data_IF_550316407632
#
_entry.id   IF_550316407632
#
_cell.length_a   1.000
_cell.length_b   1.000
_cell.length_c   1.000
_cell.angle_alpha   90.00
_cell.angle_beta   90.00
_cell.angle_gamma   90.00
#
_symmetry.space_group_name_H-M   'P 1'
#
loop_
_entity.id
_entity.type
_entity.pdbx_description
1 polymer ?
#
# COMPACT_ATOMS: atom_id res chain seq x y z
N UNK A 1 10.79 -38.89 -6.23
CA UNK A 1 11.20 -37.78 -5.36
C UNK A 1 11.78 -36.91 -6.02
N UNK A 2 12.69 -36.52 -7.15
CA UNK A 2 12.64 -35.49 -7.43
C UNK A 2 11.85 -34.59 -7.97
N UNK A 3 10.23 -35.23 -8.43
CA UNK A 3 9.38 -34.83 -8.95
C UNK A 3 8.67 -33.55 -7.97
N UNK A 4 8.28 -34.42 -6.25
CA UNK A 4 7.99 -33.68 -5.44
C UNK A 4 9.05 -32.53 -4.96
N UNK A 5 10.21 -32.62 -4.96
CA UNK A 5 10.93 -32.01 -4.52
C UNK A 5 10.91 -30.33 -5.86
N UNK A 6 10.81 -30.63 -6.78
CA UNK A 6 10.85 -29.94 -7.96
C UNK A 6 9.68 -28.79 -7.56
N UNK A 7 8.39 -29.36 -7.58
CA UNK A 7 6.89 -28.67 -7.31
C UNK A 7 7.10 -28.13 -5.81
N UNK A 8 8.05 -28.52 -4.76
CA UNK A 8 8.10 -28.21 -3.73
C UNK A 8 8.93 -26.77 -3.44
N UNK A 9 9.96 -26.85 -4.61
CA UNK A 9 10.84 -25.56 -4.71
C UNK A 9 10.09 -24.44 -5.35
N UNK A 10 9.56 -25.14 -6.79
CA UNK A 10 8.90 -23.79 -7.40
C UNK A 10 8.17 -23.41 -6.75
N UNK A 11 6.89 -24.14 -5.76
CA UNK A 11 5.62 -23.42 -5.04
C UNK A 11 6.35 -22.54 -4.22
N UNK A 12 7.14 -22.48 -3.25
CA UNK A 12 7.98 -21.87 -2.22
C UNK A 12 8.68 -20.64 -3.13
N UNK A 13 9.10 -21.18 -4.23
CA UNK A 13 9.91 -19.77 -4.78
C UNK A 13 8.99 -19.01 -5.53
N UNK A 14 7.63 -18.90 -6.05
CA UNK A 14 7.18 -18.46 -6.90
C UNK A 14 5.78 -17.74 -4.92
N UNK A 15 5.61 -18.30 -4.63
CA UNK A 15 5.37 -18.29 -3.09
C UNK A 15 6.13 -16.84 -2.54
N UNK A 16 7.25 -16.89 -2.58
CA UNK A 16 8.62 -15.25 -1.77
C UNK A 16 8.51 -14.42 -3.33
N UNK A 17 8.48 -15.23 -4.51
CA UNK A 17 8.39 -13.91 -5.07
C UNK A 17 7.26 -13.00 -5.54
N UNK A 18 6.09 -13.81 -5.80
CA UNK A 18 4.82 -13.13 -5.50
C UNK A 18 4.52 -12.00 -4.04
N UNK A 19 4.72 -12.76 -3.02
CA UNK A 19 4.66 -11.64 -2.26
C UNK A 19 5.23 -10.48 -1.80
N UNK A 20 6.78 -10.82 -2.31
CA UNK A 20 7.86 -9.98 -2.38
C UNK A 20 7.05 -8.98 -3.36
N UNK A 21 6.92 -8.89 -4.71
CA UNK A 21 6.35 -7.96 -5.29
C UNK A 21 5.20 -7.42 -4.69
N UNK A 22 4.41 -7.65 -4.72
CA UNK A 22 2.86 -7.30 -4.12
C UNK A 22 3.74 -6.53 -2.79
N UNK A 23 3.45 -6.69 -2.05
CA UNK A 23 4.16 -5.72 -0.86
C UNK A 23 5.31 -5.04 -0.81
N UNK A 24 5.74 -4.93 -2.02
CA UNK A 24 6.99 -3.86 -2.62
C UNK A 24 5.97 -2.96 -2.97
N UNK A 25 5.45 -3.48 -3.66
CA UNK A 25 4.35 -2.02 -4.66
C UNK A 25 3.52 -1.97 -3.79
N UNK A 26 2.57 -2.34 -2.65
CA UNK A 26 1.95 -1.78 -1.68
C UNK A 26 2.35 -0.34 -1.17
N UNK A 27 4.44 -0.72 -0.27
CA UNK A 27 4.94 -0.26 0.36
C UNK A 27 5.30 1.08 -0.23
N UNK A 28 5.60 0.95 -1.44
CA UNK A 28 6.03 2.10 -2.70
C UNK A 28 4.72 3.18 -2.71
N UNK A 29 3.94 2.44 -2.89
CA UNK A 29 2.40 3.57 -2.99
C UNK A 29 2.40 4.17 -1.87
N UNK A 30 2.47 3.27 -0.42
CA UNK A 30 1.90 4.16 0.83
C UNK A 30 3.08 5.56 1.43
N UNK A 31 4.57 5.23 0.42
CA UNK A 31 5.82 5.25 0.75
C UNK A 31 5.42 7.11 0.20
N UNK A 32 4.97 6.60 -0.98
CA UNK A 32 4.90 8.14 -2.03
C UNK A 32 3.93 9.33 -1.90
N UNK A 33 2.62 8.42 -1.22
CA UNK A 33 1.32 8.81 -0.81
C UNK A 33 1.92 9.71 0.47
N UNK A 34 2.62 9.22 1.52
CA UNK A 34 2.69 9.75 2.36
C UNK A 34 3.77 10.68 2.19
N UNK A 35 4.65 10.47 1.62
CA UNK A 35 5.46 11.38 1.30
C UNK A 35 5.22 13.00 0.06
N UNK A 36 3.90 12.88 -0.44
CA UNK A 36 3.40 14.01 -1.43
C UNK A 36 2.50 14.70 -0.28
N UNK A 37 0.95 13.38 0.61
CA UNK A 37 -0.19 14.52 1.43
C UNK A 37 0.07 14.47 2.24
N UNK A 38 1.35 14.09 2.64
CA UNK A 38 1.25 13.72 4.66
C UNK A 38 0.49 12.67 4.68
N UNK A 39 0.68 12.60 6.61
CA UNK A 39 -0.09 11.44 7.36
C UNK A 39 -1.31 12.16 7.55
N UNK A 40 -1.97 12.90 7.59
CA UNK A 40 -3.22 13.46 7.65
C UNK A 40 -3.55 14.64 7.43
N UNK A 41 -4.94 14.97 6.63
CA UNK A 41 -5.62 16.22 6.83
C UNK A 41 -6.75 16.59 7.89
N UNK A 42 -6.43 17.85 7.89
CA UNK A 42 -7.65 18.90 8.26
C UNK A 42 -8.12 19.55 7.72
N UNK A 43 -9.49 19.19 7.49
CA UNK A 43 -10.35 19.82 6.09
C UNK A 43 -11.41 20.57 7.25
N UNK A 44 -12.68 20.68 6.50
CA UNK A 44 -14.08 21.34 6.98
C UNK A 44 -14.48 21.09 8.28
N UNK A 45 -15.38 22.00 8.75
CA UNK A 45 -16.08 22.05 10.17
C UNK A 45 -17.34 21.99 9.96
N UNK A 46 -18.12 20.93 10.45
CA UNK A 46 -19.10 20.58 10.68
C UNK A 46 -19.93 20.90 12.03
N UNK A 47 -20.57 21.87 12.40
CA UNK A 47 -21.21 22.62 13.47
C UNK A 47 -22.91 22.36 13.39
N UNK A 48 -22.76 21.40 14.42
CA UNK A 48 -23.85 21.07 14.59
C UNK A 48 -24.83 22.48 15.28
N UNK A 49 -25.52 23.19 15.25
CA UNK A 49 -26.03 24.15 15.44
C UNK A 49 -27.52 24.17 16.21
N UNK A 50 -26.91 23.84 17.41
CA UNK A 50 -28.25 23.65 18.55
C UNK A 50 -28.01 25.06 19.29
N UNK A 51 -29.56 25.39 19.22
CA UNK A 51 -29.87 26.62 19.88
C UNK A 51 -30.87 26.31 21.05
N UNK A 52 -30.41 26.47 22.11
CA UNK A 52 -30.94 26.32 23.45
C UNK A 52 -31.82 27.48 23.44
N UNK A 53 -33.09 27.48 23.55
CA UNK A 53 -33.68 28.56 23.71
C UNK A 53 -34.54 28.26 25.39
N UNK A 54 -33.33 28.57 26.51
CA UNK A 54 -34.51 28.98 27.59
C UNK A 54 -35.26 29.80 28.11
N UNK A 55 -36.41 29.89 28.51
CA UNK A 55 -37.53 30.72 28.99
C UNK A 55 -37.62 31.24 29.75
N UNK A 56 -36.80 32.28 30.46
CA UNK A 56 -36.98 33.53 32.03
C UNK A 56 -38.48 32.61 32.46
N UNK A 57 -38.59 32.67 33.52
CA UNK A 57 -39.96 32.43 34.15
C UNK A 57 -40.54 31.23 34.21
N UNK A 58 -39.58 30.58 35.44
CA UNK A 58 -40.44 29.12 35.80
C UNK A 58 -41.12 28.53 35.13
N UNK A 59 -41.05 27.71 34.10
CA UNK A 59 -41.32 26.65 33.57
C UNK A 59 -40.37 25.92 32.54
N UNK A 60 -39.93 24.62 33.16
CA UNK A 60 -39.51 23.55 32.89
C UNK A 60 -39.80 23.20 31.03
N UNK A 61 -39.44 24.19 30.36
CA UNK A 61 -39.60 23.77 28.97
C UNK A 61 -38.22 24.29 28.08
N UNK A 62 -37.71 22.76 28.01
CA UNK A 62 -36.23 23.32 27.17
C UNK A 62 -36.66 23.22 25.54
N UNK A 63 -36.81 24.37 24.94
CA UNK A 63 -37.01 24.02 23.00
C UNK A 63 -35.46 23.40 22.81
N UNK A 64 -34.53 22.32 22.57
CA UNK A 64 -33.91 22.40 21.62
C UNK A 64 -34.33 21.95 20.01
N UNK A 65 -34.08 23.48 19.43
CA UNK A 65 -34.45 23.67 18.21
C UNK A 65 -33.33 22.74 17.42
N UNK A 66 -32.96 22.05 16.33
CA UNK A 66 -31.40 21.45 15.91
C UNK A 66 -32.24 22.33 14.24
N UNK A 67 -31.44 23.07 14.85
CA UNK A 67 -30.97 24.79 13.13
C UNK A 67 -30.31 24.11 12.31
N UNK A 68 -30.20 22.73 11.35
CA UNK A 68 -29.19 21.97 10.72
C UNK A 68 -27.95 21.81 11.30
N UNK A 69 -27.31 21.73 10.12
CA UNK A 69 -25.69 21.55 10.10
C UNK A 69 -25.15 22.70 9.44
N UNK A 70 -24.10 23.45 10.21
CA UNK A 70 -23.50 24.68 9.31
C UNK A 70 -22.58 24.06 9.20
N UNK A 71 -22.34 23.96 7.41
CA UNK A 71 -21.06 23.54 6.89
C UNK A 71 -20.01 24.44 6.90
N UNK A 72 -18.40 24.90 7.15
CA UNK A 72 -17.71 25.57 6.51
C UNK A 72 -16.80 24.79 5.55
N UNK A 73 -16.59 25.16 4.62
CA UNK A 73 -15.51 24.67 3.64
C UNK A 73 -14.66 25.23 4.07
N UNK A 74 -13.47 24.29 4.60
CA UNK A 74 -12.09 24.65 4.72
C UNK A 74 -11.69 25.04 5.97
N UNK A 75 -10.49 25.25 6.52
CA UNK A 75 -10.41 26.12 7.64
C UNK A 75 -9.97 27.31 7.48
N UNK A 76 -10.75 28.12 8.10
CA UNK A 76 -10.63 29.35 8.26
C UNK A 76 -9.50 30.37 9.00
N UNK A 77 -9.06 29.47 9.70
CA UNK A 77 -7.69 30.41 10.75
C UNK A 77 -6.74 29.33 10.86
N UNK A 78 -6.20 28.89 10.11
CA UNK A 78 -4.96 27.74 9.69
C UNK A 78 -4.02 27.98 10.73
N UNK A 79 -3.51 29.36 10.70
CA UNK A 79 -2.58 29.41 11.68
C UNK A 79 -2.75 29.26 13.61
N UNK A 80 -4.09 29.04 13.55
CA UNK A 80 -4.54 28.70 15.02
C UNK A 80 -4.80 27.13 15.26
N UNK A 81 -5.08 26.41 13.96
CA UNK A 81 -4.88 25.37 14.24
C UNK A 81 -3.47 24.46 13.98
N UNK A 82 -2.85 25.23 13.29
CA UNK A 82 -1.22 24.43 13.26
C UNK A 82 -0.46 24.62 14.62
N UNK A 83 -0.87 25.89 15.39
CA UNK A 83 -0.41 26.19 16.55
C UNK A 83 -1.06 25.46 17.65
N UNK A 84 -2.27 24.65 17.66
CA UNK A 84 -2.81 23.91 18.34
C UNK A 84 -2.21 22.29 17.96
N UNK A 85 -2.13 21.98 16.71
CA UNK A 85 -1.30 20.60 16.43
C UNK A 85 -0.01 20.32 16.54
N UNK A 86 0.42 21.59 16.96
CA UNK A 86 1.91 21.70 17.34
C UNK A 86 2.24 20.82 18.99
N UNK A 87 1.01 21.11 19.41
CA UNK A 87 0.95 20.53 21.31
C UNK A 87 0.89 18.87 20.88
N UNK A 88 0.43 18.54 19.81
CA UNK A 88 0.42 16.94 19.78
C UNK A 88 1.83 16.19 19.82
N UNK A 89 2.33 15.48 20.57
CA UNK A 89 3.32 14.48 20.87
C UNK A 89 3.72 13.83 19.69
N UNK A 90 2.91 13.64 18.56
CA UNK A 90 3.31 13.03 17.43
C UNK A 90 3.54 13.70 16.29
N UNK A 91 3.09 14.91 16.45
CA UNK A 91 2.97 16.22 15.20
C UNK A 91 4.61 16.12 14.75
N UNK A 92 4.74 15.42 13.52
CA UNK A 92 6.23 16.41 12.86
C UNK A 92 6.28 18.06 12.06
N UNK A 93 4.91 17.82 11.70
CA UNK A 93 4.99 19.32 11.09
C UNK A 93 3.64 19.58 10.89
N UNK A 94 3.10 20.55 9.91
CA UNK A 94 1.99 20.68 9.53
C UNK A 94 2.26 22.34 8.47
N UNK A 95 1.48 22.28 7.63
CA UNK A 95 1.20 22.90 6.58
C UNK A 95 -0.17 23.59 5.81
N UNK A 96 -0.40 24.71 5.64
CA UNK A 96 -1.72 24.95 5.20
C UNK A 96 -1.46 25.00 3.58
N UNK A 97 -2.52 24.47 3.08
CA UNK A 97 -3.16 24.12 1.47
C UNK A 97 -4.11 24.57 1.18
N UNK A 98 -4.22 25.45 0.25
CA UNK A 98 -4.97 26.36 -0.64
C UNK A 98 -5.45 25.61 -2.12
N UNK A 99 -6.48 24.64 -1.87
CA UNK A 99 -6.64 23.27 -3.32
C UNK A 99 -7.54 24.58 -4.05
N UNK A 100 -7.55 24.30 -5.31
CA UNK A 100 -8.69 24.78 -6.53
C UNK A 100 -8.68 24.08 -8.08
N UNK A 101 -9.70 24.13 -8.23
CA UNK A 101 -9.62 23.75 -10.09
C UNK A 101 -9.49 24.73 -10.66
N UNK A 102 -8.66 24.04 -12.01
CA UNK A 102 -8.16 25.30 -12.94
C UNK A 102 -8.11 24.49 -14.29
N UNK A 103 -7.87 25.27 -15.26
CA UNK A 103 -7.23 24.71 -16.53
C UNK A 103 -6.21 25.76 -16.91
N UNK A 104 -4.93 24.96 -17.59
CA UNK A 104 -4.48 25.05 -17.86
C UNK A 104 -3.68 25.33 -19.35
N UNK A 105 -3.87 26.24 -20.37
CA UNK A 105 -3.44 26.85 -21.29
C UNK A 105 -1.89 26.78 -21.22
N UNK A 106 -1.49 26.18 -22.24
CA UNK A 106 -0.02 26.43 -23.02
C UNK A 106 -0.30 26.58 -24.41
N UNK A 107 0.46 27.05 -25.13
CA UNK A 107 0.73 26.95 -26.78
C UNK A 107 -0.63 26.31 -27.50
N UNK A 108 0.08 25.06 -27.23
CA UNK A 108 -0.41 24.00 -27.75
C UNK A 108 -1.81 23.49 -27.50
N UNK A 109 -2.05 22.86 -26.56
CA UNK A 109 -2.60 22.43 -25.76
C UNK A 109 -3.25 22.90 -24.49
N UNK A 110 -4.70 22.50 -23.74
CA UNK A 110 -5.45 23.06 -22.71
C UNK A 110 -5.25 21.64 -22.05
N UNK A 111 -5.02 21.74 -20.86
CA UNK A 111 -5.64 20.08 -19.89
C UNK A 111 -6.02 21.17 -18.34
N UNK A 112 -6.84 20.01 -17.90
CA UNK A 112 -7.42 20.54 -16.69
C UNK A 112 -6.26 19.86 -15.65
N UNK A 113 -6.33 20.97 -14.27
CA UNK A 113 -5.13 21.04 -13.14
C UNK A 113 -5.84 21.06 -11.78
N UNK A 114 -5.43 20.80 -11.16
CA UNK A 114 -5.71 20.88 -9.78
C UNK A 114 -4.43 22.49 -8.89
N UNK A 115 -4.58 23.67 -9.20
CA UNK A 115 -3.50 24.74 -8.01
C UNK A 115 -3.68 23.82 -6.97
N UNK A 116 -2.69 24.06 -6.23
CA UNK A 116 -2.11 23.91 -4.67
C UNK A 116 -1.21 24.90 -4.09
N UNK A 117 -2.08 25.89 -4.09
CA UNK A 117 -1.19 27.47 -3.21
C UNK A 117 -0.74 26.74 -1.61
N UNK A 118 0.53 26.72 -1.51
CA UNK A 118 1.63 26.26 -0.26
C UNK A 118 2.49 27.23 -0.24
N UNK A 119 3.00 27.46 1.18
CA UNK A 119 4.04 28.37 2.18
C UNK A 119 5.22 27.00 1.86
N UNK A 120 6.43 27.41 1.28
CA UNK A 120 6.98 26.45 0.85
C UNK A 120 8.02 25.71 2.52
N UNK A 121 8.31 27.01 3.03
CA UNK A 121 9.38 26.45 4.30
C UNK A 121 8.37 25.43 5.15
N UNK A 122 7.00 25.53 5.00
CA UNK A 122 6.26 24.35 5.84
C UNK A 122 5.90 23.46 5.16
N UNK A 123 5.61 23.49 3.98
CA UNK A 123 5.31 22.46 3.17
C UNK A 123 6.44 21.39 3.02
N UNK A 124 7.50 21.82 2.71
CA UNK A 124 8.53 20.91 2.98
C UNK A 124 9.09 20.57 4.23
N UNK A 125 8.43 21.05 5.46
CA UNK A 125 7.90 20.14 6.19
C UNK A 125 7.18 18.43 6.63
N UNK A 126 6.52 18.69 5.74
CA UNK A 126 5.09 17.55 5.71
C UNK A 126 5.19 16.88 4.36
N UNK A 127 6.01 17.01 3.52
CA UNK A 127 6.39 16.43 2.46
C UNK A 127 7.42 16.52 1.72
N UNK A 128 8.22 15.42 0.75
CA UNK A 128 9.27 15.07 0.20
C UNK A 128 9.41 15.97 -1.38
N UNK A 129 8.39 16.92 -1.22
CA UNK A 129 8.47 17.41 -2.55
C UNK A 129 10.08 17.97 -3.13
N UNK A 130 10.61 18.88 -2.05
CA UNK A 130 12.19 19.35 -2.06
C UNK A 130 12.90 17.93 -3.28
N UNK A 131 12.75 16.33 -2.74
CA UNK A 131 13.49 15.70 -3.24
C UNK A 131 12.66 14.92 -4.55
N UNK A 132 11.61 15.34 -4.51
CA UNK A 132 11.19 14.77 -6.14
C UNK A 132 10.89 15.74 -7.60
N UNK A 133 11.94 17.06 -7.03
CA UNK A 133 12.24 17.71 -8.36
C UNK A 133 13.27 17.16 -9.06
N UNK A 134 12.81 17.03 -10.55
CA UNK A 134 13.68 16.24 -11.67
C UNK A 134 14.50 17.34 -12.22
N UNK A 135 14.12 18.34 -12.79
CA UNK A 135 14.59 19.53 -13.53
C UNK A 135 14.12 20.89 -12.73
N UNK A 136 15.14 21.65 -13.19
CA UNK A 136 15.07 23.04 -12.18
C UNK A 136 15.50 22.92 -11.09
N UNK A 137 15.16 23.93 -10.04
CA UNK A 137 15.65 24.56 -8.86
C UNK A 137 14.40 24.61 -7.91
N UNK A 138 14.33 24.54 -6.47
CA UNK A 138 13.50 24.90 -5.48
C UNK A 138 13.86 25.95 -5.50
N UNK A 139 14.97 26.89 -5.65
CA UNK A 139 15.62 27.99 -5.22
C UNK A 139 14.57 28.72 -6.17
N UNK A 140 14.69 28.70 -7.96
CA UNK A 140 13.91 29.51 -8.40
C UNK A 140 12.38 29.35 -8.40
N UNK A 141 11.87 28.29 -7.48
CA UNK A 141 10.70 28.70 -7.00
C UNK A 141 10.39 29.54 -5.55
N UNK A 142 11.62 29.39 -5.04
CA UNK A 142 10.98 30.38 -3.84
C UNK A 142 11.34 32.16 -4.42
N UNK A 143 11.89 32.53 -5.15
CA UNK A 143 12.39 33.38 -5.50
C UNK A 143 11.60 34.04 -6.38
N UNK A 144 11.03 33.33 -7.20
CA UNK A 144 9.93 33.89 -7.97
C UNK A 144 8.37 33.95 -7.88
N UNK A 145 7.87 35.07 -7.46
CA UNK A 145 6.67 34.99 -7.08
C UNK A 145 5.78 34.34 -8.04
N UNK A 146 5.69 34.56 -9.41
CA UNK A 146 4.75 33.94 -10.27
C UNK A 146 5.51 32.45 -10.70
N UNK A 147 6.44 31.72 -10.15
CA UNK A 147 7.01 30.30 -10.07
C UNK A 147 5.66 29.32 -10.06
N UNK A 148 5.86 28.41 -10.64
CA UNK A 148 5.09 27.27 -10.52
C UNK A 148 5.84 25.79 -10.72
N UNK A 149 6.15 25.18 -9.65
CA UNK A 149 5.97 23.66 -9.31
C UNK A 149 5.41 22.49 -10.38
N UNK A 150 5.65 22.05 -11.51
CA UNK A 150 4.75 21.05 -12.24
C UNK A 150 4.91 19.67 -12.44
N UNK A 151 3.81 18.68 -12.17
CA UNK A 151 4.06 17.49 -12.34
C UNK A 151 5.05 17.31 -13.79
N UNK A 152 5.19 15.75 -13.48
CA UNK A 152 6.42 15.89 -15.20
C UNK A 152 5.34 15.53 -16.15
N UNK A 153 4.43 14.32 -15.82
CA UNK A 153 3.50 13.70 -16.62
C UNK A 153 2.42 15.32 -17.19
N UNK A 154 2.10 16.41 -16.56
CA UNK A 154 1.31 17.74 -16.90
C UNK A 154 2.37 18.42 -17.92
N UNK A 155 3.73 18.24 -17.30
CA UNK A 155 4.78 19.20 -18.19
C UNK A 155 4.77 18.54 -19.66
N UNK A 156 5.21 17.33 -19.81
CA UNK A 156 5.38 16.33 -20.92
C UNK A 156 3.91 16.71 -21.84
N UNK A 157 2.33 16.56 -20.98
CA UNK A 157 1.85 16.70 -22.15
C UNK A 157 1.69 17.87 -22.67
N UNK A 158 1.64 19.27 -22.19
CA UNK A 158 1.23 20.06 -22.60
C UNK A 158 3.08 20.76 -23.05
N UNK A 159 3.82 19.71 -23.30
CA UNK A 159 5.33 19.96 -23.81
C UNK A 159 5.87 21.37 -22.95
N UNK A 160 5.90 21.69 -21.82
CA UNK A 160 6.44 22.61 -20.73
C UNK A 160 7.96 22.22 -20.33
N UNK A 161 8.43 23.07 -20.85
CA UNK A 161 10.12 22.74 -19.96
C UNK A 161 10.56 23.92 -19.21
N UNK A 162 11.55 23.96 -17.94
CA UNK A 162 11.60 24.74 -17.32
C UNK A 162 11.93 26.05 -17.68
N UNK A 163 11.58 27.50 -17.09
CA UNK A 163 11.46 28.52 -17.99
C UNK A 163 10.24 29.32 -18.83
N UNK A 164 9.34 28.04 -19.35
CA UNK A 164 8.56 28.16 -20.13
C UNK A 164 7.50 28.72 -19.54
N UNK A 165 6.59 29.67 -19.81
CA UNK A 165 5.40 30.47 -19.25
C UNK A 165 4.12 29.48 -19.90
N UNK A 166 3.47 29.67 -19.04
CA UNK A 166 2.00 28.91 -19.14
C UNK A 166 1.00 29.90 -18.17
N UNK A 167 -0.33 29.74 -18.62
CA UNK A 167 -1.38 30.69 -18.27
C UNK A 167 -2.49 29.49 -17.24
N UNK A 168 -2.58 29.68 -16.01
CA UNK A 168 -3.53 29.86 -15.24
C UNK A 168 -5.18 29.87 -15.29
N UNK A 169 -6.09 29.81 -15.88
CA UNK A 169 -7.55 30.19 -15.86
C UNK A 169 -8.40 29.30 -14.51
N UNK A 170 -9.20 30.05 -14.35
CA UNK A 170 -9.70 29.84 -12.87
C UNK A 170 -11.17 30.28 -13.19
N UNK A 171 -12.18 29.51 -12.73
CA UNK A 171 -13.25 30.43 -13.29
C UNK A 171 -13.45 31.93 -13.20
N UNK A 172 -12.54 32.78 -12.23
CA UNK A 172 -12.40 33.77 -12.15
C UNK A 172 -11.51 35.15 -12.74
N UNK A 173 -10.50 33.90 -12.71
CA UNK A 173 -9.57 35.07 -13.18
C UNK A 173 -8.23 34.07 -13.76
N UNK A 174 -7.42 34.56 -14.74
CA UNK A 174 -6.36 34.19 -15.31
C UNK A 174 -5.04 34.96 -15.08
N UNK A 175 -4.06 34.17 -14.70
CA UNK A 175 -2.95 34.84 -14.26
C UNK A 175 -1.89 33.79 -15.45
N UNK A 176 -0.27 34.44 -15.32
CA UNK A 176 0.46 33.93 -15.88
C UNK A 176 1.41 33.35 -15.27
N UNK A 177 1.98 32.31 -15.12
CA UNK A 177 3.00 31.71 -14.66
C UNK A 177 4.04 31.09 -15.44
N UNK A 178 5.30 30.99 -14.85
CA UNK A 178 6.62 30.60 -15.39
C UNK A 178 7.22 28.95 -14.95
N UNK A 179 7.60 28.15 -15.21
CA UNK A 179 7.91 26.92 -14.78
C UNK A 179 9.71 27.17 -14.01
N UNK A 180 9.28 26.87 -12.78
CA UNK A 180 10.52 26.99 -12.20
C UNK A 180 10.78 26.13 -11.70
N UNK A 181 10.25 24.10 -11.84
CA UNK A 181 11.00 23.58 -11.68
C UNK A 181 10.00 22.41 -12.02
N UNK A 182 10.24 21.40 -12.52
CA UNK A 182 9.47 20.09 -12.69
C UNK A 182 9.69 18.89 -11.56
N UNK A 183 8.76 18.76 -10.73
CA UNK A 183 8.58 17.59 -10.11
C UNK A 183 8.15 16.12 -10.74
N UNK A 184 8.60 14.56 -9.78
CA UNK A 184 8.08 13.61 -10.27
C UNK A 184 8.17 12.96 -8.68
N UNK A 185 6.11 12.71 -8.45
CA UNK A 185 6.03 12.06 -7.58
C UNK A 185 6.61 9.82 -7.55
N UNK A 186 6.11 9.68 -9.28
CA UNK A 186 6.41 8.53 -9.06
C UNK A 186 4.58 7.81 -9.71
N UNK A 187 3.88 8.84 -8.97
CA UNK A 187 2.29 8.63 -9.05
C UNK A 187 1.83 9.21 -10.20
N UNK A 188 1.51 8.95 -11.32
CA UNK A 188 1.12 9.43 -12.48
C UNK A 188 -0.08 10.91 -12.48
N UNK A 189 -1.24 9.82 -11.34
CA UNK A 189 -2.46 10.97 -11.44
C UNK A 189 -2.31 11.72 -10.54
N UNK A 190 -1.00 12.15 -9.64
CA UNK A 190 -0.59 12.94 -9.31
C UNK A 190 0.27 14.17 -10.18
N UNK A 191 1.17 13.77 -10.65
CA UNK A 191 1.47 14.14 -11.60
C UNK A 191 1.37 14.95 -12.99
N UNK A 192 -0.32 14.57 -13.38
CA UNK A 192 -0.79 14.70 -13.95
C UNK A 192 -1.40 15.79 -13.81
N UNK A 193 -1.91 15.88 -11.98
CA UNK A 193 -3.37 16.88 -11.74
C UNK A 193 -2.51 18.14 -11.53
N UNK A 194 -1.77 18.04 -10.51
CA UNK A 194 -0.95 18.94 -9.80
C UNK A 194 0.10 19.77 -9.96
N UNK A 195 -0.50 21.18 -9.30
CA UNK A 195 0.66 22.64 -9.65
C UNK A 195 0.41 22.90 -8.48
N UNK A 196 1.76 23.51 -8.26
CA UNK A 196 1.91 24.15 -6.80
C UNK A 196 2.86 25.38 -7.39
N UNK A 197 1.73 26.39 -6.15
CA UNK A 197 2.61 28.19 -6.65
C UNK A 197 2.36 28.35 -5.35
N UNK A 198 3.04 29.74 -5.29
CA UNK A 198 2.99 30.36 -3.65
C UNK A 198 1.72 30.45 -3.09
N UNK A 199 1.52 30.51 -1.80
CA UNK A 199 -0.09 30.98 -1.48
C UNK A 199 -0.64 32.24 -1.63
N UNK A 200 0.29 33.11 -1.73
CA UNK A 200 -0.67 34.25 -2.07
C UNK A 200 -0.49 34.56 -3.55
N UNK A 201 -0.16 34.00 -4.56
CA UNK A 201 -0.92 33.79 -6.19
C UNK A 201 -1.97 33.13 -6.24
N UNK A 202 -2.17 31.64 -5.61
CA UNK A 202 -3.26 31.12 -5.22
C UNK A 202 -4.49 31.82 -4.80
N UNK A 203 -4.09 32.17 -4.01
CA UNK A 203 -5.08 33.39 -3.20
C UNK A 203 -5.93 33.99 -4.26
N UNK A 204 -5.18 35.14 -4.83
CA UNK A 204 -5.32 35.52 -5.47
C UNK A 204 -5.67 35.14 -6.66
N UNK A 205 -5.90 33.93 -7.29
CA UNK A 205 -5.97 32.87 -8.85
C UNK A 205 -7.50 32.44 -8.02
N UNK A 206 -7.85 31.95 -6.95
CA UNK A 206 -8.84 31.06 -6.77
C UNK A 206 -10.05 32.65 -5.67
N UNK A 207 -9.43 33.66 -6.00
CA UNK A 207 -10.31 34.81 -4.96
C UNK A 207 -10.75 34.13 -3.84
N UNK A 208 -10.12 33.85 -2.91
CA UNK A 208 -9.98 33.62 -1.66
C UNK A 208 -9.00 34.15 -0.49
N UNK A 209 -9.45 35.27 -0.28
CA UNK A 209 -8.04 35.94 0.83
C UNK A 209 -7.75 35.73 1.79
N UNK A 210 -9.01 35.00 2.47
CA UNK A 210 -8.21 34.59 3.64
C UNK A 210 -8.94 33.06 4.18
N UNK A 211 -8.65 31.91 4.93
CA UNK A 211 -8.58 30.59 4.94
C UNK A 211 -7.51 29.77 3.97
N UNK A 212 -7.95 28.22 4.35
CA UNK A 212 -7.42 27.22 3.25
C UNK A 212 -8.01 26.30 3.35
N UNK A 213 -8.09 25.25 1.92
CA UNK A 213 -9.25 24.54 2.14
C UNK A 213 -8.70 23.56 2.79
N UNK A 214 -7.38 23.22 3.29
CA UNK A 214 -7.13 21.86 4.29
C UNK A 214 -5.81 22.42 5.09
N UNK A 215 -5.29 21.44 6.17
CA UNK A 215 -3.85 21.92 6.74
C UNK A 215 -3.09 20.43 6.76
N UNK A 216 -2.36 20.01 5.95
CA UNK A 216 -1.83 19.34 5.85
C UNK A 216 -0.79 18.63 7.05
N UNK A 217 -0.70 17.51 7.57
CA UNK A 217 -0.17 17.10 8.86
C UNK A 217 0.55 15.81 8.79
N UNK A 218 1.78 15.93 8.93
CA UNK A 218 2.76 14.48 9.58
C UNK A 218 3.37 14.12 10.57
N UNK A 219 3.26 12.82 10.66
CA UNK A 219 3.30 12.56 12.09
C UNK A 219 4.82 11.86 11.97
N UNK A 220 5.17 11.46 13.22
CA UNK A 220 6.75 10.34 13.60
C UNK A 220 5.88 9.19 13.46
N UNK A 221 5.07 8.61 13.86
CA UNK A 221 4.13 7.32 13.56
C UNK A 221 3.04 7.65 13.02
N UNK A 222 2.96 7.01 11.60
CA UNK A 222 1.97 7.03 10.55
C UNK A 222 1.03 6.12 10.78
N UNK A 223 1.30 5.10 11.30
CA UNK A 223 0.56 4.07 11.76
C UNK A 223 -0.94 4.44 13.09
N UNK A 224 0.01 5.27 13.14
CA UNK A 224 -1.39 5.56 15.04
C UNK A 224 -1.92 6.79 14.19
N UNK A 225 -1.78 7.18 12.67
CA UNK A 225 -2.83 8.25 12.25
C UNK A 225 -4.04 8.27 12.65
N UNK A 226 -5.04 7.17 12.50
CA UNK A 226 -6.32 6.58 12.85
C UNK A 226 -6.79 7.51 14.61
N UNK A 227 -6.00 7.15 15.00
CA UNK A 227 -6.15 7.43 16.56
C UNK A 227 -6.06 8.92 16.87
N UNK A 228 -5.06 9.26 16.22
CA UNK A 228 -4.78 10.59 16.41
C UNK A 228 -5.89 11.77 15.66
N UNK A 229 -6.21 11.16 14.71
CA UNK A 229 -7.28 11.67 13.91
C UNK A 229 -8.42 11.71 14.69
N UNK A 230 -8.98 10.58 15.77
CA UNK A 230 -10.27 11.18 16.61
C UNK A 230 -9.69 11.92 17.73
N UNK A 231 -9.01 12.16 18.09
CA UNK A 231 -7.81 13.30 18.82
C UNK A 231 -8.02 14.54 18.79
N UNK A 232 -7.67 14.80 18.08
CA UNK A 232 -7.62 16.11 16.74
C UNK A 232 -8.90 16.43 16.77
N UNK A 233 -9.92 15.70 16.27
CA UNK A 233 -11.42 16.18 15.42
C UNK A 233 -12.14 16.73 17.00
N UNK A 234 -11.87 15.56 18.01
CA UNK A 234 -12.42 15.98 19.00
C UNK A 234 -11.80 17.65 19.94
N UNK A 235 -10.68 17.91 19.94
CA UNK A 235 -10.12 19.09 20.44
C UNK A 235 -10.26 20.37 19.12
N UNK A 236 -10.22 19.76 17.94
CA UNK A 236 -10.02 21.11 17.23
C UNK A 236 -11.65 21.55 16.50
N UNK A 237 -11.89 20.81 16.45
CA UNK A 237 -13.98 20.47 16.12
C UNK A 237 -14.02 20.79 14.39
N UNK A 238 -12.59 20.28 13.87
CA UNK A 238 -12.73 19.69 12.13
C UNK A 238 -12.39 18.47 12.11
N UNK A 239 -12.62 18.00 10.66
CA UNK A 239 -12.71 16.84 10.35
C UNK A 239 -10.71 16.41 9.97
N UNK A 240 -10.58 15.80 10.83
CA UNK A 240 -9.21 15.05 10.99
C UNK A 240 -9.58 13.90 10.19
N UNK A 241 -8.77 13.75 9.09
CA UNK A 241 -8.99 12.16 7.89
C UNK A 241 -7.47 12.20 8.18
N UNK A 242 -7.34 10.48 8.21
CA UNK A 242 -6.21 10.02 8.09
C UNK A 242 -5.85 9.43 6.84
N UNK A 243 -4.98 9.48 6.20
CA UNK A 243 -4.28 8.73 4.91
C UNK A 243 -5.31 7.35 5.20
N UNK A 244 -5.31 6.75 5.79
CA UNK A 244 -6.12 5.00 5.33
C UNK A 244 -7.70 5.33 5.01
N UNK A 245 -8.04 6.57 5.45
CA UNK A 245 -9.27 6.47 5.27
C UNK A 245 -9.44 7.50 3.55
N UNK A 246 -8.77 8.55 3.36
CA UNK A 246 -8.07 9.30 2.47
C UNK A 246 -7.96 8.20 1.04
N UNK A 247 -7.26 7.21 1.20
CA UNK A 247 -6.70 6.25 0.13
C UNK A 247 -7.77 4.90 0.63
N UNK A 248 -8.75 4.70 1.21
CA UNK A 248 -9.58 3.81 1.36
C UNK A 248 -9.50 2.68 0.07
N UNK A 249 -9.92 3.58 -1.34
CA UNK A 249 -10.14 2.74 -2.17
C UNK A 249 -8.69 1.74 -2.55
N UNK A 250 -7.79 2.51 -2.60
CA UNK A 250 -6.65 1.90 -2.94
C UNK A 250 -5.93 0.62 -2.22
N UNK A 251 -6.13 0.87 -0.75
CA UNK A 251 -5.79 0.06 0.72
C UNK A 251 -6.72 -1.28 0.01
N UNK A 252 -8.37 -0.80 -0.12
CA UNK A 252 -9.28 -2.08 -0.66
C UNK A 252 -8.74 -2.81 -2.08
N UNK A 253 -8.20 -2.26 -3.11
CA UNK A 253 -7.53 -2.57 -4.29
C UNK A 253 -6.39 -3.65 -3.88
N UNK A 254 -5.38 -3.34 -3.26
CA UNK A 254 -4.15 -3.94 -2.40
C UNK A 254 -4.60 -4.81 -1.77
N UNK A 255 -5.73 -5.16 -0.63
CA UNK A 255 -6.62 -6.08 0.10
C UNK A 255 -7.14 -7.36 -1.17
N UNK A 256 -7.61 -6.65 -2.31
CA UNK A 256 -7.81 -7.46 -2.98
C UNK A 256 -6.75 -8.38 -3.95
N UNK A 257 -5.83 -7.62 -4.44
CA UNK A 257 -4.41 -8.45 -4.87
C UNK A 257 -4.01 -9.29 -3.67
N UNK A 258 -3.74 -8.76 -3.12
CA UNK A 258 -3.27 -10.06 -1.67
C UNK A 258 -3.82 -11.25 -1.44
N UNK A 259 -5.22 -10.65 -1.55
CA UNK A 259 -6.32 -12.12 -1.33
C UNK A 259 -6.33 -12.81 -2.77
N UNK A 260 -6.38 -12.40 -4.36
CA UNK A 260 -6.15 -12.98 -5.19
C UNK A 260 -4.72 -13.57 -5.68
N UNK A 261 -3.82 -13.14 -4.94
CA UNK A 261 -2.22 -13.17 -4.83
C UNK A 261 -2.32 -15.36 -4.01
N UNK A 262 -2.42 -15.05 -2.93
CA UNK A 262 -2.70 -15.38 -1.98
C UNK A 262 -3.30 -16.87 -2.22
N UNK A 263 -4.85 -16.78 -2.92
CA UNK A 263 -5.59 -17.96 -3.83
C UNK A 263 -4.78 -18.59 -4.71
N UNK A 264 -4.27 -17.92 -5.56
CA UNK A 264 -3.58 -18.43 -6.63
C UNK A 264 -1.87 -19.38 -6.21
N UNK A 265 -1.26 -19.04 -4.97
CA UNK A 265 0.01 -19.78 -4.69
C UNK A 265 -0.83 -20.66 -3.67
N UNK A 266 -1.70 -20.59 -3.19
CA UNK A 266 -2.02 -21.87 -2.48
C UNK A 266 -2.44 -22.59 -3.64
N UNK A 267 -3.07 -22.33 -5.14
CA UNK A 267 -2.90 -23.46 -5.71
C UNK A 267 -1.79 -23.99 -6.32
N UNK A 268 -0.87 -23.16 -6.42
CA UNK A 268 0.63 -23.77 -6.64
C UNK A 268 1.26 -24.76 -5.60
N UNK A 269 0.76 -23.98 -4.08
CA UNK A 269 1.34 -25.44 -2.95
C UNK A 269 0.48 -26.40 -3.02
N UNK A 270 -0.76 -26.37 -3.43
CA UNK A 270 -1.84 -27.08 -3.28
C UNK A 270 -0.73 -28.26 -4.70
N UNK A 271 -0.68 -28.42 -5.61
CA UNK A 271 0.10 -28.99 -6.66
C UNK A 271 1.23 -30.20 -6.26
N UNK A 272 1.99 -29.24 -5.57
CA UNK A 272 3.14 -29.21 -4.83
C UNK A 272 2.95 -30.60 -3.75
N UNK A 273 1.80 -30.36 -2.94
CA UNK A 273 1.46 -31.50 -1.76
C UNK A 273 0.72 -32.79 -2.96
N UNK A 274 -0.04 -32.28 -3.82
CA UNK A 274 -0.23 -33.46 -4.92
C UNK A 274 0.44 -34.58 -5.56
N UNK A 275 1.72 -33.56 -5.65
CA UNK A 275 2.84 -34.53 -6.29
C UNK A 275 3.78 -35.24 -4.94
N UNK A 276 3.21 -34.36 -4.03
CA UNK A 276 4.26 -35.30 -3.00
C UNK A 276 3.38 -36.83 -2.50
N UNK A 277 2.13 -36.24 -2.51
CA UNK A 277 0.85 -37.80 -2.46
C UNK A 277 1.07 -38.29 -3.48
N UNK A 278 1.60 -38.49 -4.38
CA UNK A 278 1.70 -39.29 -5.63
C UNK A 278 3.12 -39.71 -5.53
N UNK A 279 3.56 -39.43 -5.12
CA UNK A 279 5.56 -39.72 -4.88
C UNK A 279 5.66 -40.79 -3.79
N UNK A 280 4.81 -40.36 -2.71
CA UNK A 280 4.78 -41.02 -1.28
C UNK A 280 3.79 -42.68 -1.67
N UNK A 281 2.66 -42.07 -2.72
CA UNK A 281 1.73 -43.33 -3.01
C UNK A 281 2.75 -44.38 -3.98
N UNK A 282 3.57 -44.15 -4.40
CA UNK A 282 4.37 -44.81 -5.62
C UNK A 282 5.34 -45.63 -4.59
N UNK A 283 5.81 -44.83 -3.66
CA UNK A 283 7.30 -45.87 -2.73
C UNK A 283 6.34 -46.60 -1.99
N UNK A 284 4.85 -46.34 -1.62
CA UNK A 284 4.39 -47.31 -0.66
C UNK A 284 4.31 -48.41 -1.61
N UNK A 285 4.06 -48.40 -2.36
CA UNK A 285 3.45 -49.46 -3.30
C UNK A 285 5.32 -50.42 -3.95
N UNK A 286 5.90 -49.35 -4.35
CA UNK A 286 7.55 -50.09 -4.50
C UNK A 286 7.74 -50.76 -3.36
N UNK A 287 7.80 -50.00 -2.00
CA UNK A 287 8.42 -50.60 -0.28
C UNK A 287 6.93 -51.60 -0.19
N UNK A 288 6.37 -52.17 -0.56
CA UNK A 288 4.83 -53.36 0.01
C UNK A 288 6.00 -54.13 0.59
N UNK A 289 6.63 -54.86 0.16
CA UNK A 289 7.03 -56.19 0.66
C UNK A 289 7.85 -55.55 1.99
N UNK A 290 8.88 -55.08 2.29
CA UNK A 290 9.72 -53.92 3.08
C UNK A 290 8.47 -53.81 4.05
N UNK A 291 7.67 -52.97 4.13
CA UNK A 291 6.50 -52.67 5.46
C UNK A 291 6.38 -54.22 5.97
N UNK A 292 5.90 -55.02 5.27
CA UNK A 292 5.41 -56.05 5.28
C UNK A 292 6.36 -57.06 6.55
N UNK A 293 7.30 -57.30 5.70
CA UNK A 293 8.77 -57.71 6.57
C UNK A 293 8.85 -56.82 8.31
N UNK A 294 8.83 -55.46 8.41
CA UNK A 294 8.83 -54.47 9.58
C UNK A 294 7.98 -54.56 10.46
N UNK A 295 6.38 -55.12 9.56
CA UNK A 295 5.41 -55.53 10.65
C UNK A 295 5.19 -56.79 11.02
N UNK A 296 6.41 -57.65 10.53
CA UNK A 296 6.17 -58.89 10.75
C UNK A 296 7.18 -59.30 12.13
N UNK A 297 8.23 -58.02 12.02
CA UNK A 297 8.82 -58.08 13.59
C UNK A 297 8.48 -57.10 14.41
N UNK A 298 7.22 -56.85 14.31
CA UNK A 298 6.66 -56.22 15.40
C UNK A 298 6.32 -54.57 15.67
N UNK A 299 6.77 -54.27 14.26
CA UNK A 299 6.27 -52.75 14.21
C UNK A 299 5.13 -51.97 14.27
N UNK A 300 4.43 -51.23 15.14
CA UNK A 300 3.44 -51.01 14.86
C UNK A 300 3.11 -49.78 13.61
N UNK A 301 1.83 -49.62 13.92
CA UNK A 301 1.30 -48.55 12.68
C UNK A 301 1.67 -47.36 12.66
N UNK A 302 1.75 -47.22 13.72
CA UNK A 302 2.16 -45.55 14.27
C UNK A 302 3.78 -45.62 13.56
N UNK A 303 4.33 -46.36 13.69
CA UNK A 303 6.23 -46.84 13.49
C UNK A 303 6.26 -46.14 11.77
N UNK A 304 5.25 -46.87 11.47
CA UNK A 304 5.10 -47.01 9.71
C UNK A 304 4.56 -45.30 9.09
N UNK A 305 3.60 -45.22 9.61
CA UNK A 305 3.57 -43.90 9.78
C UNK A 305 4.91 -42.60 9.50
N UNK A 306 4.89 -43.01 10.91
CA UNK A 306 6.25 -42.09 11.00
C UNK A 306 7.54 -41.96 10.24
N UNK A 307 7.69 -43.02 10.10
CA UNK A 307 8.75 -42.97 8.53
C UNK A 307 8.54 -42.59 7.45
N UNK A 308 7.29 -42.91 7.08
CA UNK A 308 7.12 -42.05 5.69
C UNK A 308 6.80 -40.22 5.96
N UNK A 309 6.20 -40.02 7.38
CA UNK A 309 6.00 -38.52 7.60
C UNK A 309 7.52 -37.97 7.43
N UNK A 310 8.34 -38.32 8.24
CA UNK A 310 9.72 -38.31 8.40
C UNK A 310 10.44 -37.73 6.95
N UNK A 311 10.49 -38.88 6.24
CA UNK A 311 11.00 -38.48 4.59
C UNK A 311 10.15 -37.58 3.89
N UNK A 312 8.35 -37.25 3.85
CA UNK A 312 8.18 -35.90 3.76
C UNK A 312 8.59 -34.81 4.21
N UNK A 313 9.09 -34.70 4.99
CA UNK A 313 9.68 -34.06 5.94
C UNK A 313 10.79 -33.65 5.76
N UNK A 314 11.72 -34.40 5.35
CA UNK A 314 12.92 -34.44 4.50
C UNK A 314 12.67 -33.58 3.06
N UNK A 315 11.85 -33.71 2.36
CA UNK A 315 11.62 -33.40 1.00
C UNK A 315 11.30 -32.16 0.93
N UNK A 316 10.41 -31.62 2.32
CA UNK A 316 9.96 -30.14 2.51
C UNK A 316 11.19 -29.34 2.74
N UNK A 317 11.79 -29.78 4.13
CA UNK A 317 12.80 -28.87 4.74
C UNK A 317 14.10 -28.77 3.73
N UNK A 318 14.67 -29.61 2.53
CA UNK A 318 15.04 -29.34 1.43
C UNK A 318 14.57 -28.22 0.24
N UNK A 319 13.63 -28.92 0.06
CA UNK A 319 12.52 -28.30 -1.08
C UNK A 319 12.49 -26.72 -0.28
N UNK A 320 11.80 -26.27 0.73
CA UNK A 320 11.80 -25.05 1.36
C UNK A 320 12.80 -24.43 1.01
N UNK A 321 14.12 -25.10 1.77
CA UNK A 321 14.96 -24.04 1.68
C UNK A 321 15.70 -23.85 -0.40
N UNK A 322 15.82 -25.02 -0.71
CA UNK A 322 16.09 -24.04 -2.21
C UNK A 322 14.90 -23.29 -2.66
N UNK A 323 14.10 -23.37 -2.32
CA UNK A 323 12.18 -22.81 -2.36
C UNK A 323 12.83 -21.33 -2.47
N UNK A 324 13.37 -21.16 -0.75
CA UNK A 324 13.85 -19.81 -0.62
C UNK A 324 15.00 -19.24 -1.07
N UNK A 325 15.71 -19.90 -1.53
CA UNK A 325 17.10 -19.34 -2.62
C UNK A 325 16.30 -18.76 -4.05
N UNK A 326 15.81 -19.93 -4.52
CA UNK A 326 15.23 -19.80 -6.13
C UNK A 326 14.48 -18.25 -5.75
N UNK A 327 13.44 -17.98 -4.70
CA UNK A 327 12.42 -17.31 -5.03
C UNK A 327 13.24 -15.82 -4.44
N UNK A 328 14.60 -15.82 -3.75
CA UNK A 328 15.04 -15.12 -3.31
C UNK A 328 15.97 -14.21 -4.44
N UNK A 329 16.46 -15.21 -5.21
CA UNK A 329 17.35 -15.05 -6.51
C UNK A 329 16.09 -14.68 -7.57
N UNK A 330 14.92 -15.52 -7.82
CA UNK A 330 13.96 -14.63 -8.88
C UNK A 330 13.84 -13.53 -8.17
N UNK A 331 13.30 -12.79 -6.82
CA UNK A 331 13.08 -11.49 -6.54
C UNK A 331 14.33 -10.27 -7.03
N UNK A 332 15.76 -10.64 -6.45
CA UNK A 332 16.47 -9.92 -7.03
C UNK A 332 17.10 -9.97 -8.52
N UNK A 333 16.17 -10.99 -9.20
CA UNK A 333 16.67 -10.46 -10.46
C UNK A 333 15.16 -9.72 -11.55
N UNK A 334 14.08 -9.53 -10.87
CA UNK A 334 13.05 -8.59 -11.30
C UNK A 334 13.14 -7.40 -10.66
N UNK A 335 13.88 -7.68 -9.41
CA UNK A 335 14.29 -6.04 -8.75
C UNK A 335 14.91 -5.55 -9.71
N UNK A 336 15.65 -5.64 -10.68
CA UNK A 336 16.88 -5.34 -11.39
C UNK A 336 15.97 -5.37 -13.27
N UNK A 337 15.05 -5.75 -13.40
CA UNK A 337 14.24 -5.21 -15.02
C UNK A 337 13.70 -4.16 -14.85
N UNK A 338 13.72 -3.27 -15.95
CA UNK A 338 13.44 -2.14 -16.25
C UNK A 338 12.26 -2.27 -16.72
N UNK A 339 11.24 -1.67 -15.72
CA UNK A 339 10.01 -1.39 -15.92
C UNK A 339 9.63 0.05 -16.30
N UNK A 340 9.22 0.29 -17.97
CA UNK A 340 8.87 1.23 -18.51
C UNK A 340 7.41 1.74 -18.94
N UNK A 341 6.79 1.49 -17.52
CA UNK A 341 5.30 1.52 -16.54
C UNK A 341 5.06 3.09 -16.89
N UNK A 342 4.65 3.62 -18.27
CA UNK A 342 4.07 4.61 -18.14
C UNK A 342 2.57 5.21 -17.94
N UNK A 343 1.95 4.11 -16.90
CA UNK A 343 0.78 4.03 -16.47
C UNK A 343 0.42 5.00 -15.14
N UNK A 344 0.12 4.18 -14.13
CA UNK A 344 -0.47 4.45 -12.77
C UNK A 344 0.95 5.03 -12.09
N UNK A 345 2.04 3.94 -11.83
CA UNK A 345 3.29 4.15 -11.72
C UNK A 345 4.35 4.42 -12.56
N UNK A 346 5.65 4.88 -12.10
CA UNK A 346 6.73 5.51 -13.15
C UNK A 346 7.56 5.03 -11.98
N UNK A 347 8.30 3.65 -11.76
CA UNK A 347 9.25 2.90 -11.12
C UNK A 347 10.18 2.36 -12.37
N UNK A 348 11.75 3.05 -12.30
CA UNK A 348 12.86 2.66 -13.07
C UNK A 348 12.95 1.39 -13.36
N UNK A 349 12.39 0.79 -12.09
CA UNK A 349 13.03 -1.20 -11.49
C UNK A 349 11.14 -1.26 -11.09
N UNK A 350 11.45 -2.74 -11.32
CA UNK A 350 10.27 -3.49 -10.31
C UNK A 350 10.47 -3.13 -8.56
N UNK A 351 9.41 -2.51 -8.43
CA UNK A 351 9.64 -1.98 -6.37
C UNK A 351 9.43 -3.45 -5.99
N UNK A 352 10.01 -4.28 -5.18
CA UNK A 352 10.25 -5.21 -4.30
C UNK A 352 10.59 -5.02 -2.58
N UNK A 353 9.53 -6.01 -1.90
CA UNK A 353 9.92 -6.06 -0.37
C UNK A 353 10.22 -6.92 -0.47
N UNK A 354 11.66 -6.78 0.55
CA UNK A 354 12.98 -7.55 1.29
C UNK A 354 12.39 -7.62 2.58
N UNK A 355 11.04 -8.16 3.08
CA UNK A 355 10.63 -8.30 4.39
C UNK A 355 10.70 -10.16 4.31
N UNK A 356 11.49 -10.31 5.22
CA UNK A 356 11.93 -11.86 6.30
C UNK A 356 10.14 -12.98 6.53
N UNK A 357 9.31 -12.21 6.44
CA UNK A 357 7.94 -12.65 7.13
C UNK A 357 7.76 -13.24 5.73
N UNK A 358 7.91 -13.00 5.01
CA UNK A 358 7.61 -13.70 3.49
C UNK A 358 8.10 -15.23 3.23
N UNK A 359 9.20 -15.49 3.27
CA UNK A 359 9.50 -16.27 3.79
C UNK A 359 8.91 -17.55 5.17
N UNK A 360 8.90 -17.33 5.71
CA UNK A 360 8.10 -18.11 7.00
C UNK A 360 6.69 -18.51 6.76
N UNK A 361 5.68 -17.16 6.25
CA UNK A 361 4.88 -17.64 5.34
C UNK A 361 4.30 -18.60 4.33
N UNK A 362 5.53 -18.73 3.59
CA UNK A 362 6.14 -19.60 2.32
C UNK A 362 6.13 -20.98 3.11
N UNK A 363 6.87 -21.37 4.03
CA UNK A 363 7.53 -22.03 4.48
C UNK A 363 6.39 -22.99 5.25
N UNK A 364 5.45 -22.17 6.09
CA UNK A 364 4.60 -22.45 6.81
C UNK A 364 3.45 -22.82 5.98
N UNK A 365 2.98 -22.20 5.30
CA UNK A 365 1.79 -22.90 3.69
C UNK A 365 2.65 -23.99 3.14
N UNK A 366 3.71 -23.84 2.75
CA UNK A 366 4.59 -25.61 2.16
C UNK A 366 4.20 -26.64 3.27
N UNK A 367 4.39 -26.20 4.43
CA UNK A 367 5.21 -27.37 5.55
C UNK A 367 3.59 -27.45 5.32
N UNK A 368 2.37 -26.94 5.88
CA UNK A 368 1.02 -27.56 6.38
C UNK A 368 0.25 -28.03 4.69
N UNK A 369 0.52 -27.89 3.61
CA UNK A 369 0.25 -28.45 2.64
C UNK A 369 0.60 -29.65 2.04
N UNK A 370 2.23 -29.69 2.70
CA UNK A 370 3.12 -31.14 2.06
C UNK A 370 2.58 -31.99 3.41
N UNK A 371 2.42 -31.66 4.98
CA UNK A 371 1.91 -32.14 5.73
C UNK A 371 0.63 -32.89 5.83
N UNK A 372 -0.07 -32.27 5.53
CA UNK A 372 -1.74 -32.68 5.15
C UNK A 372 -1.74 -33.93 3.73
N UNK A 373 -1.36 -33.74 2.88
CA UNK A 373 -1.22 -34.59 1.59
C UNK A 373 -0.37 -35.76 1.82
N UNK A 374 1.07 -35.91 2.41
CA UNK A 374 1.69 -37.11 3.01
C UNK A 374 1.04 -38.50 4.09
N UNK A 375 0.21 -37.18 4.56
CA UNK A 375 -0.81 -37.92 5.88
C UNK A 375 -1.55 -39.03 5.52
N UNK A 376 -2.36 -39.04 4.12
CA UNK A 376 -3.20 -40.20 3.59
C UNK A 376 -2.20 -41.62 2.81
N UNK A 377 -1.10 -41.19 2.27
CA UNK A 377 -0.28 -42.46 1.70
C UNK A 377 0.51 -42.77 2.97
N UNK A 378 0.73 -42.14 3.97
CA UNK A 378 1.72 -42.71 4.62
C UNK A 378 0.51 -43.91 5.90
N UNK A 379 -0.70 -43.06 5.86
CA UNK A 379 -1.83 -43.72 6.94
C UNK A 379 -2.09 -45.49 6.07
N UNK A 380 -2.31 -45.35 4.86
CA UNK A 380 -2.50 -45.91 3.78
C UNK A 380 -1.48 -47.32 4.00
N UNK A 381 0.36 -46.78 3.91
CA UNK A 381 1.32 -47.92 4.16
C UNK A 381 1.34 -48.49 5.62
N UNK A 382 0.77 -47.87 6.57
CA UNK A 382 0.82 -48.44 8.07
C UNK A 382 -0.88 -49.61 8.02
N UNK A 383 -1.48 -49.39 6.78
CA UNK A 383 -2.64 -50.50 6.89
C UNK A 383 -2.44 -51.92 6.64
N UNK A 384 -1.69 -51.96 5.78
CA UNK A 384 -1.22 -53.34 4.76
C UNK A 384 -1.00 -54.25 6.08
N UNK A 385 -1.88 -55.80 5.65
CA UNK A 385 -1.88 -56.61 6.48
C UNK A 385 -0.49 -57.74 6.38
N UNK A 386 0.20 -58.08 6.67
CA UNK A 386 1.29 -59.10 6.29
C UNK A 386 0.95 -60.26 5.54
N UNK A 387 -0.09 -60.68 5.85
CA UNK A 387 -0.65 -61.94 5.52
C UNK A 387 -1.35 -61.75 4.12
N UNK A 388 -2.01 -60.90 3.68
CA UNK A 388 -1.96 -60.93 2.07
C UNK A 388 -1.08 -60.56 1.22
N UNK A 389 0.11 -60.10 1.74
CA UNK A 389 0.75 -59.66 0.75
C UNK A 389 2.47 -60.78 0.67
N UNK A 390 1.96 -61.86 1.66
CA UNK A 390 2.17 -62.92 1.87
C UNK A 390 1.98 -64.31 0.76
N UNK A 391 0.51 -64.14 0.52
CA UNK A 391 -0.37 -64.79 0.04
C UNK A 391 -0.52 -64.60 -1.42
N UNK A 392 0.32 -63.10 -1.82
CA UNK A 392 -0.13 -62.67 -3.24
C UNK A 392 -1.32 -62.27 -3.70
N UNK A 393 -2.26 -62.33 -2.59
CA UNK A 393 -3.70 -62.03 -3.41
C UNK A 393 -3.46 -60.23 -3.18
N UNK A 394 -2.60 -59.22 -2.72
CA UNK A 394 -2.31 -57.80 -2.84
C UNK A 394 -2.54 -57.24 -4.19
N UNK A 395 -4.06 -57.41 -4.61
CA UNK A 395 -3.99 -56.76 -6.01
C UNK A 395 -3.92 -55.38 -5.83
#
# INVERSE_FOLDING_TARGET
MLMSLSCTVLGVGLFVLTQATTSGFEEFFIKTILGTDGAMRIEDKAQDTLRQMTAGGGSDFQISQRQGIKYIEGVEEPKLIIKALEEFSNVSGAAPVLRGSVLVRADFKNESAQVFGILLEEHLKVSDLGRQIVQGDIASFREMPTGALIGRVLADRLQLSVGNSFILDSQCQRHRYTVSAIYETGVSDIDKLRIYVHMVEARSLLRRPSGVSFVQVNLFDKDRAPQNAMQMQEVLKHSAKPWQEREKSWLSTFRALRISSAITVSVFTLIAGLAMFNTLAMIVLEKTKDIAILRSMGYERRDITQIFLWQAGIVLTIGAILGCIVGALSTLGVSHMPLPISGIFKTETFVVSWNGWHYVEAITTAALMVMIASLIPARRAARLEPGDIVRGTAQ
#
